data_IF_379537175533
#
_entry.id   IF_379537175533
#
_cell.length_a   1.000
_cell.length_b   1.000
_cell.length_c   1.000
_cell.angle_alpha   90.00
_cell.angle_beta   90.00
_cell.angle_gamma   90.00
#
_symmetry.space_group_name_H-M   'P 1'
#
loop_
_entity.id
_entity.type
_entity.pdbx_description
1 polymer ?
#
# COMPACT_ATOMS: atom_id res chain seq x y z
N UNK A 1 -2.91 -18.36 -19.55
CA UNK A 1 -3.47 -17.28 -19.94
C UNK A 1 -2.31 -16.33 -19.70
N UNK A 2 -2.36 -15.32 -20.84
CA UNK A 2 -1.41 -14.10 -20.88
C UNK A 2 -2.03 -13.21 -20.68
N UNK A 3 -2.02 -12.45 -19.09
CA UNK A 3 -2.50 -11.35 -19.31
C UNK A 3 -1.94 -10.22 -19.79
N UNK A 4 -2.16 -9.92 -21.29
CA UNK A 4 -1.37 -8.84 -22.01
C UNK A 4 -2.10 -7.20 -20.70
N UNK A 5 -1.26 -7.03 -20.07
CA UNK A 5 -1.53 -5.49 -19.41
C UNK A 5 -1.50 -4.56 -20.72
N UNK A 6 -2.44 -3.98 -20.89
CA UNK A 6 -2.61 -2.89 -22.10
C UNK A 6 -2.73 -1.60 -21.16
N UNK A 7 -1.80 -0.56 -21.09
CA UNK A 7 -1.70 0.63 -20.76
C UNK A 7 -2.28 1.85 -21.29
N UNK A 8 -3.56 2.30 -20.99
CA UNK A 8 -4.22 3.41 -21.78
C UNK A 8 -3.06 4.60 -21.17
N UNK A 9 -2.46 5.14 -22.46
CA UNK A 9 -2.23 6.36 -22.65
C UNK A 9 -3.05 7.38 -22.55
N UNK A 10 -3.70 8.15 -21.97
CA UNK A 10 -4.19 9.36 -22.35
C UNK A 10 -3.29 10.47 -22.19
N UNK A 11 -3.19 10.87 -23.82
CA UNK A 11 -3.15 12.05 -23.77
C UNK A 11 -3.87 13.13 -22.76
N UNK A 12 -2.85 14.19 -22.03
CA UNK A 12 -3.64 14.86 -21.46
C UNK A 12 -3.59 16.40 -22.29
N UNK A 13 -4.54 17.11 -22.33
CA UNK A 13 -4.87 18.17 -22.99
C UNK A 13 -3.94 19.12 -22.40
N UNK A 14 -3.54 20.39 -22.26
CA UNK A 14 -2.99 21.39 -22.41
C UNK A 14 -4.16 22.26 -21.58
N UNK A 15 -4.19 22.27 -19.87
CA UNK A 15 -4.92 23.86 -19.66
C UNK A 15 -4.59 24.22 -18.54
N UNK A 16 -3.98 25.56 -18.66
CA UNK A 16 -3.35 26.31 -17.59
C UNK A 16 -4.37 26.26 -15.86
N UNK A 17 -3.67 26.06 -15.36
CA UNK A 17 -4.12 26.14 -13.85
C UNK A 17 -3.12 26.04 -13.04
N UNK A 18 -1.56 27.06 -12.57
CA UNK A 18 -0.52 26.48 -12.12
C UNK A 18 -0.07 26.57 -10.92
N UNK A 19 -0.53 26.54 -9.78
CA UNK A 19 0.10 26.98 -8.45
C UNK A 19 0.18 25.48 -7.21
N UNK A 20 -1.49 25.38 -7.50
CA UNK A 20 -1.66 24.49 -6.16
C UNK A 20 -1.44 23.02 -6.95
N UNK A 21 -1.63 22.77 -8.02
CA UNK A 21 -0.91 21.42 -8.98
C UNK A 21 0.32 21.23 -8.55
N UNK A 22 1.25 21.87 -8.18
CA UNK A 22 2.53 21.65 -8.20
C UNK A 22 2.94 20.89 -6.79
N UNK A 23 2.45 21.72 -5.81
CA UNK A 23 2.08 21.42 -4.88
C UNK A 23 2.00 20.09 -4.27
N UNK A 24 0.99 19.46 -4.72
CA UNK A 24 -0.10 18.34 -4.47
C UNK A 24 0.71 17.38 -5.50
N UNK A 25 1.41 17.76 -6.43
CA UNK A 25 1.78 16.32 -7.64
C UNK A 25 3.39 16.28 -6.28
N UNK A 26 4.10 17.64 -5.54
CA UNK A 26 5.30 17.29 -4.99
C UNK A 26 5.13 15.86 -4.16
N UNK A 27 4.04 16.45 -3.27
CA UNK A 27 3.70 15.48 -2.05
C UNK A 27 3.35 13.89 -2.73
N UNK A 28 2.70 13.72 -3.64
CA UNK A 28 2.87 12.59 -4.28
C UNK A 28 4.07 11.45 -4.59
N UNK A 29 4.71 12.66 -5.04
CA UNK A 29 6.27 11.96 -5.20
C UNK A 29 7.06 11.89 -4.12
N UNK A 30 6.66 12.67 -2.94
CA UNK A 30 7.10 12.46 -2.26
C UNK A 30 6.33 10.82 -0.82
N UNK A 31 5.34 10.91 -1.11
CA UNK A 31 4.48 9.86 -0.29
C UNK A 31 4.99 8.60 -0.82
N UNK A 32 5.15 8.52 -2.55
CA UNK A 32 5.33 7.36 -3.09
C UNK A 32 7.11 7.05 -3.26
N UNK A 33 7.89 8.03 -2.87
CA UNK A 33 9.57 7.89 -3.10
C UNK A 33 10.32 8.33 -3.36
N UNK A 34 9.43 9.19 -4.55
CA UNK A 34 10.64 9.34 -5.60
C UNK A 34 10.89 10.63 -5.83
N UNK A 35 12.54 10.45 -5.17
CA UNK A 35 12.87 11.60 -4.56
C UNK A 35 13.82 11.87 -5.57
N UNK A 36 14.53 13.75 -5.58
CA UNK A 36 15.23 13.61 -6.25
C UNK A 36 16.53 12.75 -6.28
N UNK A 37 17.19 12.36 -4.82
CA UNK A 37 18.04 11.31 -4.80
C UNK A 37 17.68 9.97 -5.25
N UNK A 38 16.87 9.84 -5.53
CA UNK A 38 16.51 8.46 -6.07
C UNK A 38 16.38 8.47 -8.10
N UNK A 39 16.08 9.39 -8.18
CA UNK A 39 16.31 9.60 -9.43
C UNK A 39 17.76 10.25 -10.00
N UNK A 40 18.64 10.54 -9.34
CA UNK A 40 19.89 10.86 -9.68
C UNK A 40 20.99 9.46 -9.66
N UNK A 41 19.96 8.74 -8.54
CA UNK A 41 20.85 7.34 -8.61
C UNK A 41 20.28 6.56 -9.72
N UNK A 42 19.37 7.04 -9.97
CA UNK A 42 19.09 6.22 -11.17
C UNK A 42 19.53 6.31 -12.69
N UNK A 43 19.79 7.76 -12.46
CA UNK A 43 21.22 7.91 -13.83
C UNK A 43 22.08 7.27 -14.13
N UNK A 44 22.66 7.08 -12.59
CA UNK A 44 24.13 6.03 -12.32
C UNK A 44 23.58 4.52 -12.99
N UNK A 45 22.25 4.06 -13.17
CA UNK A 45 22.15 2.41 -13.09
C UNK A 45 22.16 2.62 -14.60
N UNK A 46 22.85 0.98 -15.17
CA UNK A 46 23.22 0.45 -16.61
C UNK A 46 22.27 -0.60 -16.78
N UNK A 47 22.08 -1.24 -17.72
CA UNK A 47 21.80 -2.40 -18.21
C UNK A 47 22.20 -3.98 -17.10
N UNK A 48 23.80 -3.67 -17.22
CA UNK A 48 24.21 -4.76 -17.06
C UNK A 48 24.46 -4.64 -15.22
N UNK A 49 23.87 -3.77 -14.75
CA UNK A 49 24.07 -3.82 -13.19
C UNK A 49 22.75 -4.52 -12.50
N UNK A 50 21.31 -4.47 -14.02
CA UNK A 50 20.18 -5.05 -14.17
C UNK A 50 20.77 -6.52 -13.91
N UNK A 51 21.22 -6.95 -15.35
CA UNK A 51 21.97 -8.42 -15.47
C UNK A 51 22.78 -9.13 -14.84
N UNK A 52 23.76 -7.98 -14.31
CA UNK A 52 24.55 -8.67 -12.31
C UNK A 52 23.52 -8.52 -11.65
N UNK A 53 22.43 -8.33 -11.23
CA UNK A 53 21.90 -8.62 -10.08
C UNK A 53 20.52 -9.48 -9.98
N UNK A 54 20.26 -9.65 -11.84
CA UNK A 54 19.21 -10.93 -12.22
C UNK A 54 20.78 -12.16 -12.04
N UNK A 55 21.88 -12.37 -12.01
CA UNK A 55 22.47 -13.69 -11.98
C UNK A 55 22.42 -13.60 -10.41
N UNK A 56 22.73 -12.79 -9.67
CA UNK A 56 22.81 -13.43 -7.91
C UNK A 56 21.43 -13.60 -7.44
N UNK A 57 20.52 -12.99 -8.23
CA UNK A 57 19.34 -13.88 -7.79
C UNK A 57 18.81 -15.22 -8.52
N UNK A 58 19.12 -15.47 -9.30
CA UNK A 58 18.74 -16.91 -9.85
C UNK A 58 19.36 -18.05 -8.73
N UNK A 59 20.53 -18.10 -7.51
CA UNK A 59 20.82 -18.40 -6.85
C UNK A 59 19.94 -18.87 -5.55
N UNK A 60 18.85 -18.13 -5.30
CA UNK A 60 18.04 -18.15 -4.30
C UNK A 60 16.90 -18.72 -4.73
N UNK A 61 16.11 -19.06 -3.93
CA UNK A 61 14.66 -19.46 -4.02
C UNK A 61 13.58 -19.01 -4.79
N UNK A 62 13.49 -20.24 -5.44
CA UNK A 62 11.68 -19.48 -6.55
C UNK A 62 10.81 -18.94 -5.27
N UNK A 63 10.19 -19.56 -4.18
CA UNK A 63 9.52 -18.98 -3.49
C UNK A 63 9.17 -16.95 -3.72
N UNK A 64 10.17 -16.61 -3.72
CA UNK A 64 10.23 -14.94 -3.53
C UNK A 64 10.31 -14.27 -5.07
N UNK A 65 10.74 -14.99 -5.89
CA UNK A 65 10.05 -14.88 -7.31
C UNK A 65 8.49 -14.46 -7.80
N UNK A 66 8.35 -15.42 -6.96
CA UNK A 66 6.42 -15.65 -7.22
C UNK A 66 5.64 -14.31 -6.24
N UNK A 67 6.13 -13.32 -6.35
CA UNK A 67 5.11 -12.63 -5.08
C UNK A 67 5.12 -11.13 -6.12
N UNK A 68 3.47 -10.99 -6.56
CA UNK A 68 3.22 -9.58 -7.03
C UNK A 68 3.90 -8.41 -6.62
N UNK A 69 3.75 -7.27 -7.15
CA UNK A 69 4.27 -6.35 -6.21
C UNK A 69 2.99 -5.93 -5.27
N UNK A 70 3.30 -4.77 -4.36
CA UNK A 70 2.46 -4.80 -3.73
C UNK A 70 1.61 -3.22 -4.19
N UNK A 71 -0.06 -2.74 -3.74
CA UNK A 71 -0.25 -1.45 -4.39
C UNK A 71 0.71 -0.33 -4.44
N UNK A 72 1.64 -0.30 -3.44
CA UNK A 72 2.10 1.10 -3.09
C UNK A 72 3.57 1.38 -4.46
N UNK A 73 4.36 -0.46 -4.13
CA UNK A 73 5.28 -0.75 -5.25
C UNK A 73 4.66 -0.36 -6.80
N UNK A 74 3.37 -0.59 -7.02
CA UNK A 74 2.98 -0.64 -8.40
C UNK A 74 2.49 0.95 -8.39
N UNK A 75 2.09 1.93 -7.97
CA UNK A 75 1.79 3.48 -7.75
C UNK A 75 3.43 3.53 -8.01
N UNK A 76 4.34 3.50 -6.95
CA UNK A 76 5.88 3.88 -7.14
C UNK A 76 6.57 3.24 -8.32
N UNK A 77 5.72 2.34 -8.95
CA UNK A 77 6.46 2.19 -10.56
C UNK A 77 6.08 3.02 -12.03
N UNK A 78 5.00 3.06 -11.79
CA UNK A 78 4.20 4.27 -12.81
C UNK A 78 5.01 5.58 -12.50
N UNK A 79 4.86 5.89 -11.75
CA UNK A 79 5.57 7.33 -11.17
C UNK A 79 6.67 7.41 -11.75
N UNK A 80 7.69 6.30 -11.13
CA UNK A 80 8.76 6.24 -11.47
C UNK A 80 9.84 6.82 -12.73
N UNK A 81 8.72 5.53 -13.67
CA UNK A 81 9.25 5.47 -14.91
C UNK A 81 8.35 6.63 -15.54
N UNK A 82 7.94 7.49 -15.28
CA UNK A 82 7.21 8.72 -16.00
C UNK A 82 8.35 9.94 -15.60
N UNK A 83 8.82 9.94 -14.46
CA UNK A 83 10.28 10.84 -14.06
C UNK A 83 10.97 10.21 -14.99
N UNK A 84 11.73 9.00 -14.70
CA UNK A 84 13.37 8.71 -14.99
C UNK A 84 13.14 7.71 -16.02
N UNK A 85 13.55 8.71 -17.43
CA UNK A 85 13.86 8.25 -18.84
C UNK A 85 14.68 7.28 -18.60
N UNK A 86 15.76 7.08 -18.18
CA UNK A 86 16.80 6.68 -18.09
C UNK A 86 16.10 5.12 -17.67
N UNK A 87 15.72 4.96 -16.96
CA UNK A 87 14.91 3.34 -16.10
C UNK A 87 14.07 3.26 -16.94
N UNK A 88 13.16 4.13 -17.64
CA UNK A 88 12.29 3.12 -18.59
C UNK A 88 12.98 3.05 -20.13
N UNK A 89 14.19 3.88 -20.51
CA UNK A 89 15.03 3.43 -21.39
C UNK A 89 15.83 1.66 -20.97
N UNK A 90 16.13 1.18 -20.22
CA UNK A 90 17.23 0.43 -19.24
C UNK A 90 16.20 -0.65 -19.60
N UNK A 91 14.65 -0.78 -19.37
CA UNK A 91 13.05 -1.63 -18.88
C UNK A 91 12.83 -1.95 -20.27
N UNK A 92 13.10 -1.17 -21.37
CA UNK A 92 12.44 -1.59 -22.68
C UNK A 92 13.81 -2.17 -23.19
N UNK A 93 14.86 -1.93 -22.86
CA UNK A 93 16.12 -2.72 -23.58
C UNK A 93 16.12 -4.41 -23.04
N UNK A 94 15.62 -3.98 -21.52
CA UNK A 94 16.28 -5.45 -20.91
C UNK A 94 14.88 -6.43 -20.70
N UNK A 95 13.49 -5.87 -21.22
CA UNK A 95 12.34 -6.79 -20.74
C UNK A 95 11.50 -6.69 -22.48
N UNK A 96 10.82 -7.72 -22.84
CA UNK A 96 11.35 -9.17 -22.00
C UNK A 96 12.40 -9.49 -23.03
N UNK A 97 13.08 -9.14 -23.22
CA UNK A 97 14.35 -10.25 -24.46
C UNK A 97 15.22 -10.70 -23.32
N UNK A 98 15.88 -9.86 -22.11
CA UNK A 98 16.96 -10.35 -21.18
C UNK A 98 16.03 -10.89 -19.80
N UNK A 99 14.81 -10.18 -19.52
CA UNK A 99 14.33 -10.96 -18.18
C UNK A 99 12.87 -10.58 -19.00
N UNK A 100 11.72 -11.30 -17.50
CA UNK A 100 10.53 -10.85 -17.50
C UNK A 100 10.49 -9.52 -16.49
N UNK A 101 9.47 -9.07 -16.75
CA UNK A 101 8.85 -7.46 -16.07
C UNK A 101 9.13 -8.11 -15.00
N UNK A 102 8.48 -8.81 -14.07
CA UNK A 102 8.61 -9.04 -12.44
C UNK A 102 9.62 -9.34 -12.46
N UNK A 103 10.34 -9.98 -12.86
CA UNK A 103 11.95 -9.79 -11.80
C UNK A 103 12.94 -8.43 -12.49
N UNK A 104 12.30 -8.01 -13.53
CA UNK A 104 13.13 -6.47 -13.70
C UNK A 104 12.71 -5.61 -12.57
N UNK A 105 11.32 -5.22 -12.20
CA UNK A 105 10.99 -4.57 -11.01
C UNK A 105 11.20 -5.39 -9.85
N UNK A 106 11.57 -6.24 -9.63
CA UNK A 106 12.11 -6.95 -8.50
C UNK A 106 13.51 -6.77 -8.13
N UNK A 107 14.39 -6.55 -9.12
CA UNK A 107 15.98 -6.11 -9.31
C UNK A 107 15.84 -4.50 -9.22
N UNK A 108 14.83 -3.84 -9.49
CA UNK A 108 14.84 -2.38 -9.37
C UNK A 108 14.33 -2.08 -7.96
N UNK A 109 14.02 -3.05 -7.22
CA UNK A 109 13.67 -2.41 -5.77
C UNK A 109 14.54 -3.30 -4.64
N UNK A 110 15.25 -4.35 -5.57
CA UNK A 110 16.39 -4.56 -4.62
C UNK A 110 17.54 -3.27 -4.35
N UNK A 111 17.88 -2.74 -5.65
CA UNK A 111 18.85 -2.00 -5.80
C UNK A 111 18.64 -0.94 -5.90
N UNK A 112 17.17 -0.21 -5.72
CA UNK A 112 16.61 1.26 -5.12
C UNK A 112 16.43 1.23 -3.74
N UNK A 113 16.39 -0.16 -2.85
CA UNK A 113 16.31 -0.54 -1.26
C UNK A 113 16.65 0.59 -0.64
N UNK A 114 17.87 1.46 -0.57
CA UNK A 114 18.36 2.19 0.30
C UNK A 114 17.38 3.13 0.65
N UNK A 115 16.73 4.28 -1.12
CA UNK A 115 16.39 5.32 -0.74
C UNK A 115 14.73 4.99 -1.32
N UNK A 116 14.26 4.05 -1.55
CA UNK A 116 12.66 3.69 -1.21
C UNK A 116 12.33 2.91 0.18
N UNK A 117 13.48 2.50 0.72
CA UNK A 117 12.63 1.40 2.00
C UNK A 117 11.67 2.67 3.82
N UNK A 118 12.37 3.73 3.48
CA UNK A 118 11.66 4.66 4.39
C UNK A 118 10.36 4.90 4.25
N UNK A 119 9.95 5.09 3.15
CA UNK A 119 8.82 5.42 2.48
C UNK A 119 7.55 4.67 2.07
N UNK A 120 8.16 3.19 1.80
CA UNK A 120 7.42 2.30 1.78
C UNK A 120 7.28 1.42 2.89
N UNK A 121 7.81 1.54 4.19
CA UNK A 121 7.59 1.07 5.49
C UNK A 121 6.47 2.19 6.17
N UNK A 122 6.82 3.65 5.51
CA UNK A 122 5.42 4.58 6.45
C UNK A 122 4.03 4.00 5.42
N UNK A 123 4.42 3.77 4.24
CA UNK A 123 2.66 3.44 3.23
C UNK A 123 2.62 2.07 4.44
N UNK A 124 3.05 1.30 4.56
CA UNK A 124 2.73 -0.27 5.15
C UNK A 124 2.44 -0.17 6.74
N UNK A 125 2.74 1.11 7.71
CA UNK A 125 2.36 2.00 8.72
C UNK A 125 1.23 2.42 8.72
N UNK A 126 0.98 3.36 7.60
CA UNK A 126 -0.23 4.06 7.63
C UNK A 126 -1.56 3.23 6.89
N UNK A 127 -1.05 2.13 6.44
CA UNK A 127 -2.18 1.07 5.72
C UNK A 127 -2.69 0.04 6.91
N UNK A 128 -1.36 0.27 7.76
CA UNK A 128 -2.15 -0.80 9.17
C UNK A 128 -3.03 -0.34 10.06
N UNK A 129 -2.34 1.23 10.32
CA UNK A 129 -3.47 2.40 11.12
C UNK A 129 -4.64 2.55 10.42
N UNK A 130 -4.96 2.51 9.48
CA UNK A 130 -6.47 2.51 8.71
C UNK A 130 -7.26 1.53 9.09
N UNK A 131 -6.23 0.00 9.06
CA UNK A 131 -7.12 -0.96 9.33
C UNK A 131 -7.35 -1.12 10.69
N UNK A 132 -6.86 -1.03 11.72
CA UNK A 132 -7.16 -0.59 13.12
C UNK A 132 -8.28 0.12 13.51
N UNK A 133 -7.94 1.49 12.82
CA UNK A 133 -9.26 2.51 13.08
C UNK A 133 -10.70 1.59 12.42
N UNK A 134 -10.41 0.97 10.85
CA UNK A 134 -11.45 0.24 10.71
C UNK A 134 -12.44 -0.63 11.68
N UNK A 135 -11.51 -1.79 11.92
CA UNK A 135 -11.88 -2.77 13.18
C UNK A 135 -12.36 -1.88 14.52
N UNK A 136 -11.84 -1.21 14.79
CA UNK A 136 -12.31 -0.47 15.99
C UNK A 136 -13.23 0.17 15.79
N UNK A 137 -13.65 0.45 14.81
CA UNK A 137 -14.98 1.10 14.51
C UNK A 137 -16.33 0.07 14.70
N UNK A 138 -16.21 -0.86 14.14
CA UNK A 138 -16.70 -2.05 13.99
C UNK A 138 -17.38 -2.24 15.19
N UNK A 139 -15.72 -2.64 16.18
CA UNK A 139 -16.20 -3.49 17.25
C UNK A 139 -16.84 -1.94 18.29
N UNK A 140 -16.97 -0.95 18.12
CA UNK A 140 -17.77 0.30 18.81
C UNK A 140 -19.36 -0.25 18.52
N UNK A 141 -19.58 -0.05 16.98
CA UNK A 141 -21.24 -0.71 16.94
C UNK A 141 -21.74 -1.78 18.00
N UNK A 142 -20.97 -2.90 17.43
CA UNK A 142 -21.04 -4.14 18.04
C UNK A 142 -21.38 -3.90 19.46
N UNK A 143 -20.72 -3.49 20.17
CA UNK A 143 -21.09 -3.36 21.80
C UNK A 143 -21.98 -2.06 22.11
N UNK A 144 -22.40 -1.07 21.11
CA UNK A 144 -23.69 -0.72 21.58
C UNK A 144 -24.80 -1.14 21.49
N UNK A 145 -24.96 -2.19 20.73
CA UNK A 145 -26.21 -2.65 19.96
C UNK A 145 -26.09 -3.97 21.38
N UNK A 146 -25.51 -4.64 21.59
CA UNK A 146 -25.25 -5.62 23.08
C UNK A 146 -25.72 -4.79 23.71
N UNK A 147 -25.46 -3.73 24.62
CA UNK A 147 -25.47 -2.45 25.86
C UNK A 147 -26.66 -2.17 26.00
N UNK A 148 -27.48 -1.56 24.83
CA UNK A 148 -29.26 -1.61 24.37
C UNK A 148 -29.99 -2.79 25.08
N UNK A 149 -29.55 -4.10 24.23
CA UNK A 149 -30.74 -5.21 24.38
C UNK A 149 -30.49 -5.52 26.08
N UNK A 150 -29.32 -5.13 26.76
CA UNK A 150 -29.19 -5.55 28.28
C UNK A 150 -30.04 -4.61 28.60
N UNK A 151 -30.21 -3.63 28.49
CA UNK A 151 -31.05 -2.83 29.41
C UNK A 151 -32.45 -2.89 29.38
N UNK A 152 -32.85 -3.35 27.85
CA UNK A 152 -34.54 -3.87 28.12
C UNK A 152 -34.83 -4.90 28.67
N UNK A 153 -33.84 -6.21 28.81
CA UNK A 153 -34.18 -7.07 29.96
C UNK A 153 -33.78 -7.15 31.37
N UNK A 154 -33.01 -5.91 31.84
CA UNK A 154 -33.29 -5.66 33.22
C UNK A 154 -34.25 -5.03 33.86
N UNK A 155 -34.85 -4.31 32.74
CA UNK A 155 -36.09 -3.49 33.05
C UNK A 155 -37.17 -4.28 33.99
N UNK A 156 -37.21 -5.58 33.24
CA UNK A 156 -38.47 -6.70 32.99
C UNK A 156 -38.59 -7.55 34.21
N UNK A 157 -37.37 -7.78 35.01
CA UNK A 157 -37.33 -8.05 36.58
C UNK A 157 -37.43 -7.35 37.69
N UNK A 158 -37.50 -6.11 37.45
CA UNK A 158 -37.51 -5.30 39.11
C UNK A 158 -39.12 -4.81 39.51
N UNK A 159 -40.28 -5.66 38.57
CA UNK A 159 -41.42 -5.44 38.96
C UNK A 159 -42.05 -6.78 39.79
N UNK A 160 -41.56 -7.51 40.41
CA UNK A 160 -42.59 -8.87 41.22
C UNK A 160 -41.71 -8.68 42.13
N UNK A 161 -41.68 -8.18 43.31
CA UNK A 161 -41.29 -8.38 44.84
C UNK A 161 -41.47 -7.24 45.48
N UNK A 162 -42.53 -7.18 45.72
CA UNK A 162 -43.02 -6.48 46.94
C UNK A 162 -44.69 -7.15 47.54
N UNK A 163 -44.97 -8.28 48.05
CA UNK A 163 -45.96 -8.37 48.74
C UNK A 163 -45.56 -8.63 49.48
N UNK A 164 -45.75 -9.06 50.63
CA UNK A 164 -45.94 -9.96 52.33
C UNK A 164 -44.83 -10.59 53.07
N UNK A 165 -44.24 -9.47 54.11
CA UNK A 165 -44.30 -10.09 55.41
C UNK A 165 -44.80 -8.85 56.65
N UNK A 166 -45.73 -9.23 56.89
CA UNK A 166 -46.54 -9.30 58.18
C UNK A 166 -47.34 -10.00 58.74
N UNK A 167 -46.99 -10.21 60.34
CA UNK A 167 -47.80 -11.12 61.15
C UNK A 167 -47.05 -11.92 61.19
N UNK A 168 -45.90 -12.07 62.65
CA UNK A 168 -46.59 -12.79 63.32
C UNK A 168 -45.54 -12.28 64.79
N UNK A 169 -46.30 -11.45 65.83
CA UNK A 169 -45.66 -11.38 67.33
C UNK A 169 -46.73 -12.52 67.96
N UNK A 170 -46.47 -13.16 68.93
CA UNK A 170 -47.11 -13.41 69.97
C UNK A 170 -45.62 -14.60 70.44
#
# INVERSE_FOLDING_TARGET
MAFSFSWPFRRRGSGDGGASKSVAAAQEDEELGVTPQLLDFLRTLSSDAFKSAALQLQGGSDDAAARDLSSWQEQHAVLVLSKAKELAKIRYDLCPRHMKDKQFWRIYFLLAKSYISPYELRAIQKEKLRRMETESGKSKEVITVEVELQESKSTRVSQTSEVDLESQAS
#
